data_IF_776370185208
#
_entry.id   IF_776370185208
#
_cell.length_a   1.000
_cell.length_b   1.000
_cell.length_c   1.000
_cell.angle_alpha   90.00
_cell.angle_beta   90.00
_cell.angle_gamma   90.00
#
_symmetry.space_group_name_H-M   'P 1'
#
loop_
_entity.id
_entity.type
_entity.pdbx_description
1 polymer ?
#
# COMPACT_ATOMS: atom_id res chain seq x y z
N UNK A 1 -13.45 -4.35 1.55
CA UNK A 1 -12.06 -4.99 1.25
C UNK A 1 -11.71 -3.87 3.36
N UNK A 2 -10.53 -4.86 3.31
CA UNK A 2 -10.23 -4.60 4.90
C UNK A 2 -9.34 -3.39 4.79
N UNK A 3 -9.30 -2.27 4.73
CA UNK A 3 -8.45 -1.07 4.49
C UNK A 3 -7.96 -0.86 6.23
N UNK A 4 -8.27 -1.62 7.26
CA UNK A 4 -7.56 -2.21 8.67
C UNK A 4 -6.57 -3.32 8.33
N UNK A 5 -5.98 -3.57 7.68
CA UNK A 5 -5.35 -4.60 7.52
C UNK A 5 -3.90 -3.62 7.54
N UNK A 6 -3.86 -3.08 6.34
CA UNK A 6 -2.76 -2.62 5.80
C UNK A 6 -2.42 -1.05 7.42
N UNK A 7 -3.55 -0.52 8.02
CA UNK A 7 -3.54 0.43 9.01
C UNK A 7 -3.08 -0.36 9.89
N UNK A 8 -3.25 -1.42 10.37
CA UNK A 8 -2.80 -2.20 11.48
C UNK A 8 -0.67 -2.89 11.09
N UNK A 9 -0.89 -2.55 9.73
CA UNK A 9 0.35 -3.04 9.67
C UNK A 9 1.31 -1.48 9.82
N UNK A 10 0.81 -0.49 9.59
CA UNK A 10 1.30 1.00 9.18
C UNK A 10 1.29 1.78 10.88
N UNK A 11 0.91 1.02 12.07
CA UNK A 11 0.25 1.52 13.31
C UNK A 11 1.71 2.01 14.20
N UNK A 12 2.96 1.57 13.60
CA UNK A 12 4.43 2.36 14.13
C UNK A 12 4.24 3.91 13.65
N UNK A 13 3.32 4.50 12.50
CA UNK A 13 3.23 5.93 12.36
C UNK A 13 2.04 6.84 12.62
N UNK A 14 1.44 6.63 13.61
CA UNK A 14 0.44 7.23 14.22
C UNK A 14 0.21 8.49 13.43
N UNK A 15 0.86 9.34 12.41
CA UNK A 15 0.49 10.52 12.02
C UNK A 15 0.49 10.38 10.48
N UNK A 16 0.04 9.22 9.69
CA UNK A 16 0.07 8.84 8.47
C UNK A 16 -1.57 8.93 7.94
N UNK A 17 -1.68 9.30 6.67
CA UNK A 17 -3.00 8.76 6.21
C UNK A 17 -2.37 8.03 4.60
N UNK A 18 -3.39 6.66 4.35
CA UNK A 18 -3.34 6.11 3.22
C UNK A 18 -4.28 6.83 2.09
N UNK A 19 -3.72 7.19 1.34
CA UNK A 19 -4.58 7.65 -0.07
C UNK A 19 -4.51 6.41 -1.17
N UNK A 20 -5.61 5.82 -1.93
CA UNK A 20 -5.24 4.86 -2.69
C UNK A 20 -5.10 5.72 -4.18
N UNK A 21 -4.16 5.01 -4.82
CA UNK A 21 -3.91 5.66 -6.68
C UNK A 21 -4.94 4.98 -6.94
N UNK A 22 -6.02 5.04 -7.25
CA UNK A 22 -7.19 5.06 -8.31
C UNK A 22 -6.91 4.98 -9.92
N UNK A 23 -6.18 4.42 -10.20
CA UNK A 23 -5.80 4.22 -12.21
C UNK A 23 -4.37 4.44 -12.05
N UNK A 24 -3.07 3.80 -11.27
CA UNK A 24 -1.97 3.16 -12.25
C UNK A 24 -2.62 2.61 -13.35
N UNK A 25 -2.68 3.15 -14.55
CA UNK A 25 -2.80 2.70 -15.72
C UNK A 25 -1.62 1.30 -16.43
N UNK A 26 -2.15 0.38 -15.89
CA UNK A 26 -1.13 -0.54 -16.16
C UNK A 26 -0.99 -1.24 -17.60
N UNK A 27 -0.04 0.08 -18.01
CA UNK A 27 0.35 -0.17 -19.54
C UNK A 27 1.31 -1.61 -19.81
N UNK A 28 1.01 -2.03 -18.96
CA UNK A 28 1.68 -3.61 -19.34
C UNK A 28 0.66 -4.54 -19.40
N UNK A 29 -0.07 -5.11 -19.77
CA UNK A 29 -0.93 -6.32 -19.93
C UNK A 29 -1.59 -6.96 -18.63
N UNK A 30 -2.66 -6.64 -18.39
CA UNK A 30 -3.79 -7.46 -17.45
C UNK A 30 -4.14 -6.22 -16.19
N UNK A 31 -5.78 -6.68 -16.28
CA UNK A 31 -6.36 -5.83 -15.12
C UNK A 31 -6.25 -6.79 -14.02
N UNK A 32 -4.97 -6.84 -13.27
CA UNK A 32 -4.16 -7.67 -12.01
C UNK A 32 -5.45 -7.26 -10.96
N UNK A 33 -6.72 -7.43 -10.87
CA UNK A 33 -7.33 -6.87 -9.64
C UNK A 33 -6.76 -7.16 -8.37
N UNK A 34 -5.99 -8.38 -8.54
CA UNK A 34 -5.25 -8.38 -7.15
C UNK A 34 -4.40 -7.42 -6.81
N UNK A 35 -3.98 -5.95 -7.14
CA UNK A 35 -3.33 -5.05 -6.89
C UNK A 35 -3.53 -3.74 -6.47
N UNK A 36 -3.44 -3.39 -5.79
CA UNK A 36 -3.56 -2.09 -5.29
C UNK A 36 -2.06 -1.32 -4.36
N UNK A 37 -2.24 0.02 -4.94
CA UNK A 37 -1.11 0.61 -4.52
C UNK A 37 -1.72 2.52 -3.88
N UNK A 38 -0.78 2.56 -2.82
CA UNK A 38 -1.42 3.59 -2.16
C UNK A 38 0.00 4.46 -1.84
N UNK A 39 -0.53 6.21 -1.60
CA UNK A 39 0.57 6.99 -1.03
C UNK A 39 0.50 7.32 0.49
N UNK A 40 1.54 7.55 1.15
CA UNK A 40 1.30 7.54 2.32
C UNK A 40 1.46 9.10 2.60
N UNK A 41 0.49 9.70 3.06
CA UNK A 41 0.46 10.89 3.60
C UNK A 41 0.77 11.73 5.06
N UNK A 42 1.90 12.76 5.17
CA UNK A 42 1.88 13.28 6.63
C UNK A 42 0.67 13.82 7.11
N UNK A 43 0.34 14.33 8.41
CA UNK A 43 -0.98 15.42 8.79
C UNK A 43 -0.72 16.33 7.72
N UNK A 44 0.20 17.00 7.10
CA UNK A 44 0.31 18.06 6.11
C UNK A 44 0.08 18.09 4.83
N UNK A 45 -0.80 16.68 4.43
CA UNK A 45 -0.73 15.62 2.99
C UNK A 45 0.56 15.99 2.35
N UNK A 46 1.85 15.93 2.87
CA UNK A 46 2.87 15.61 2.41
C UNK A 46 3.30 13.72 1.93
N UNK A 47 3.35 13.49 0.66
CA UNK A 47 3.38 12.16 0.58
C UNK A 47 4.87 12.34 0.92
N UNK A 48 4.78 11.57 2.06
CA UNK A 48 6.09 10.26 2.80
C UNK A 48 6.93 8.96 2.70
N UNK A 49 5.72 8.56 1.40
CA UNK A 49 6.17 7.32 1.25
C UNK A 49 5.10 6.28 0.33
N UNK A 50 5.29 5.35 0.22
CA UNK A 50 3.82 4.22 -1.23
C UNK A 50 4.19 3.19 -0.66
N UNK A 51 3.21 2.47 -0.61
CA UNK A 51 2.55 1.01 -0.29
C UNK A 51 2.09 0.57 -1.56
N UNK A 52 2.71 -0.53 -2.10
CA UNK A 52 2.14 -1.31 -3.13
C UNK A 52 1.46 -2.30 -2.37
N UNK A 53 0.68 -2.91 -2.56
CA UNK A 53 -0.53 -4.46 -1.57
C UNK A 53 -0.53 -5.11 -3.05
N UNK A 54 -0.65 -6.36 -2.52
CA UNK A 54 -1.30 -7.89 -3.77
C UNK A 54 -2.31 -8.36 -2.54
N UNK A 55 -3.52 -8.72 -3.46
CA UNK A 55 -4.65 -9.65 -2.65
C UNK A 55 -4.56 -10.66 -2.91
N UNK A 56 -5.08 -11.77 -2.59
CA UNK A 56 -4.98 -13.30 -2.95
C UNK A 56 -6.88 -13.34 -3.06
N UNK A 57 -7.66 -14.20 -3.19
CA UNK A 57 -8.57 -14.38 -3.52
C UNK A 57 -10.05 -14.21 -2.55
N UNK A 58 -9.36 -14.09 -1.24
CA UNK A 58 -9.96 -13.75 -0.33
C UNK A 58 -9.52 -12.06 0.64
N UNK A 59 -8.52 -11.70 0.72
CA UNK A 59 -7.91 -10.73 1.31
C UNK A 59 -6.61 -10.64 1.18
N UNK A 60 -5.28 -9.24 1.47
CA UNK A 60 -4.54 -8.66 1.24
C UNK A 60 -3.42 -10.19 1.43
N UNK A 61 -2.90 -10.86 0.75
CA UNK A 61 -1.59 -11.70 0.74
C UNK A 61 -0.43 -10.19 1.35
N UNK A 62 0.04 -9.40 0.86
CA UNK A 62 0.79 -8.62 1.79
C UNK A 62 1.09 -7.25 1.28
N UNK A 63 2.13 -6.48 1.16
CA UNK A 63 2.44 -5.54 0.82
C UNK A 63 4.26 -4.95 1.14
N UNK A 64 4.66 -3.96 0.16
CA UNK A 64 5.49 -3.59 0.30
C UNK A 64 5.61 -2.13 0.44
N UNK A 65 5.97 -1.33 1.42
CA UNK A 65 6.89 0.23 2.25
C UNK A 65 7.94 0.73 1.13
N UNK A 66 7.60 1.80 0.56
CA UNK A 66 8.84 2.39 0.05
C UNK A 66 9.20 3.78 0.60
N UNK A 67 10.21 4.23 0.99
CA UNK A 67 10.12 6.13 1.37
C UNK A 67 9.32 7.10 0.20
N UNK A 68 9.39 8.09 0.24
CA UNK A 68 9.62 9.11 -0.43
C UNK A 68 10.86 9.45 -2.13
N UNK A 69 11.95 8.29 -1.16
CA UNK A 69 13.09 8.24 -2.72
C UNK A 69 12.59 7.14 -3.03
N UNK A 70 11.87 6.45 -2.82
CA UNK A 70 11.52 4.85 -3.52
C UNK A 70 12.47 3.43 -3.26
N UNK A 71 13.10 3.91 -1.69
CA UNK A 71 13.59 2.79 -1.75
C UNK A 71 12.60 1.88 -0.51
N UNK A 72 13.11 0.59 -0.23
CA UNK A 72 11.61 -0.56 0.32
C UNK A 72 12.46 -0.24 2.08
N UNK A 73 11.33 0.42 2.68
CA UNK A 73 11.45 0.62 4.03
C UNK A 73 11.22 -0.74 4.75
N UNK A 74 9.68 -1.52 4.55
CA UNK A 74 9.80 -2.74 4.84
C UNK A 74 8.61 -3.37 3.79
N UNK A 75 8.48 -4.52 3.91
CA UNK A 75 8.25 -5.11 3.15
C UNK A 75 7.37 -6.38 4.21
N UNK A 76 5.98 -7.06 3.84
CA UNK A 76 5.32 -7.80 4.81
C UNK A 76 4.36 -9.10 3.52
N UNK A 77 4.39 -10.30 3.92
CA UNK A 77 3.54 -11.29 3.45
C UNK A 77 2.60 -11.62 4.60
N UNK A 78 1.46 -12.30 4.35
CA UNK A 78 0.16 -12.84 5.20
C UNK A 78 0.62 -13.92 4.48
N UNK A 79 1.00 -15.09 5.95
CA UNK A 79 0.37 -16.27 5.37
C UNK A 79 -0.36 -16.73 5.74
N UNK A 80 -1.55 -17.62 5.10
CA UNK A 80 -3.11 -17.80 5.66
C UNK A 80 -2.71 -19.12 6.59
#
# INVERSE_FOLDING_TARGET
MNSDLLNHALFNAPNVTLQEISGEDSSEGGSDISRSSFEMLSERGEVIGYIKAWHDDDDYAGFVHFDSAGNVVDWKTFKK
#
